data_IF_637450808434
#
_entry.id   IF_637450808434
#
_cell.length_a   1.000
_cell.length_b   1.000
_cell.length_c   1.000
_cell.angle_alpha   90.00
_cell.angle_beta   90.00
_cell.angle_gamma   90.00
#
_symmetry.space_group_name_H-M   'P 1'
#
loop_
_entity.id
_entity.type
_entity.pdbx_description
1 polymer ?
#
# COMPACT_ATOMS: atom_id res chain seq x y z
N UNK A 1 -7.57 -2.65 3.36
CA UNK A 1 -6.71 -3.82 4.04
C UNK A 1 -6.07 -3.24 5.48
N UNK A 2 -5.15 -2.44 5.13
CA UNK A 2 -4.57 -2.07 6.49
C UNK A 2 -5.52 -1.21 7.46
N UNK A 3 -6.37 0.15 6.79
CA UNK A 3 -7.54 0.35 7.11
C UNK A 3 -8.61 -0.48 8.07
N UNK A 4 -8.85 -1.59 7.52
CA UNK A 4 -9.77 -2.13 8.25
C UNK A 4 -9.46 -3.11 9.51
N UNK A 5 -8.43 -3.11 9.30
CA UNK A 5 -7.11 -3.79 9.70
C UNK A 5 -7.44 -2.95 11.47
N UNK A 6 -6.59 -1.89 11.40
CA UNK A 6 -6.85 -0.31 12.32
C UNK A 6 -8.46 -0.61 12.90
N UNK A 7 -9.26 -0.29 12.05
CA UNK A 7 -10.64 -0.24 12.19
C UNK A 7 -11.75 -1.37 13.25
N UNK A 8 -11.03 -2.69 12.95
CA UNK A 8 -11.62 -3.67 13.67
C UNK A 8 -10.51 -4.15 15.12
N UNK A 9 -9.11 -3.42 15.35
CA UNK A 9 -8.61 -3.85 15.99
C UNK A 9 -8.85 -2.73 17.29
N UNK A 10 -8.70 -3.47 18.58
CA UNK A 10 -8.74 -2.83 19.30
C UNK A 10 -7.04 -2.48 20.36
N UNK A 11 -7.06 -0.87 20.56
CA UNK A 11 -5.33 -0.66 21.02
C UNK A 11 -5.47 -0.20 21.95
N UNK A 12 -5.50 -1.28 23.18
CA UNK A 12 -5.53 -1.29 24.49
C UNK A 12 -3.95 -0.97 25.51
N UNK A 13 -4.13 0.68 26.20
CA UNK A 13 -3.27 1.25 26.54
C UNK A 13 -2.32 2.04 25.63
N UNK A 14 -2.52 2.09 23.94
CA UNK A 14 -1.99 3.13 23.47
C UNK A 14 -2.98 3.95 23.54
N UNK A 15 -1.91 5.13 23.13
CA UNK A 15 -2.60 6.83 23.45
C UNK A 15 -1.82 7.67 21.65
N UNK A 16 -0.85 7.33 21.44
CA UNK A 16 -0.74 8.17 19.94
C UNK A 16 -0.26 6.91 18.78
N UNK A 17 -0.38 7.54 17.80
CA UNK A 17 -0.39 6.72 16.82
C UNK A 17 0.57 7.55 15.42
N UNK A 18 1.42 6.90 14.98
CA UNK A 18 2.10 7.55 13.49
C UNK A 18 1.78 6.87 12.57
N UNK A 19 2.23 6.97 11.39
CA UNK A 19 1.99 6.77 10.27
C UNK A 19 2.85 6.96 9.39
N UNK A 20 3.40 5.88 9.13
CA UNK A 20 5.01 5.71 7.76
C UNK A 20 4.35 5.00 6.83
N UNK A 21 4.17 5.69 5.72
CA UNK A 21 3.75 5.31 4.18
C UNK A 21 4.76 5.50 2.98
N UNK A 22 4.97 3.92 2.82
CA UNK A 22 5.66 4.28 1.29
C UNK A 22 4.66 4.44 0.12
N UNK A 23 5.33 5.18 -0.77
CA UNK A 23 4.49 5.84 -2.21
C UNK A 23 5.75 5.83 -3.05
N UNK A 24 5.06 5.53 -4.85
CA UNK A 24 6.15 6.14 -5.53
C UNK A 24 6.28 7.71 -5.81
N UNK A 25 5.24 8.69 -5.44
CA UNK A 25 5.62 9.84 -5.49
C UNK A 25 4.85 10.92 -4.82
N UNK A 26 3.67 10.40 -3.97
CA UNK A 26 2.81 10.96 -3.03
C UNK A 26 1.87 10.12 -2.26
N UNK A 27 1.55 10.58 -1.10
CA UNK A 27 0.02 9.84 -0.37
C UNK A 27 -1.19 10.82 -0.34
N UNK A 28 -1.57 11.89 -0.78
CA UNK A 28 -2.06 12.40 -1.73
C UNK A 28 -2.91 12.79 0.04
N UNK A 29 -4.17 12.60 -0.14
CA UNK A 29 -4.88 12.88 1.39
C UNK A 29 -4.89 11.95 2.52
N UNK A 30 -4.02 11.22 2.45
CA UNK A 30 -3.84 9.76 3.45
C UNK A 30 -3.82 10.45 4.77
N UNK A 31 -2.81 11.70 5.04
CA UNK A 31 -2.53 11.93 6.53
C UNK A 31 -4.32 12.46 6.90
N UNK A 32 -4.88 13.21 6.41
CA UNK A 32 -6.90 13.61 6.74
C UNK A 32 -7.26 12.21 6.97
N UNK A 33 -7.26 11.44 5.71
CA UNK A 33 -7.73 9.93 6.19
C UNK A 33 -7.31 9.40 7.56
N UNK A 34 -5.92 9.13 7.77
CA UNK A 34 -5.08 8.96 9.19
C UNK A 34 -5.55 9.51 10.42
N UNK A 35 -5.99 10.73 10.49
CA UNK A 35 -6.32 11.53 11.33
C UNK A 35 -7.77 11.08 11.64
N UNK A 36 -8.36 11.40 10.97
CA UNK A 36 -9.70 10.55 10.89
C UNK A 36 -9.89 9.36 11.51
N UNK A 37 -9.30 7.99 11.49
CA UNK A 37 -9.19 6.73 11.55
C UNK A 37 -8.74 6.88 13.35
N UNK A 38 -7.83 7.52 13.06
CA UNK A 38 -7.05 7.61 14.86
C UNK A 38 -8.27 8.14 15.99
N UNK A 39 -9.09 9.27 14.87
CA UNK A 39 -9.70 9.99 16.23
C UNK A 39 -10.95 9.23 16.36
N UNK A 40 -11.84 7.84 15.42
CA UNK A 40 -12.27 7.33 15.26
C UNK A 40 -11.86 5.65 16.38
N UNK A 41 -10.82 6.22 16.31
CA UNK A 41 -10.28 4.41 17.75
C UNK A 41 -9.59 5.18 18.94
N UNK A 42 -10.21 6.77 18.98
CA UNK A 42 -9.62 7.39 20.76
C UNK A 42 -7.94 7.62 20.64
N UNK A 43 -7.43 7.66 19.24
CA UNK A 43 -6.37 7.66 19.43
C UNK A 43 -5.21 8.97 18.82
N UNK A 44 -4.82 9.65 19.49
CA UNK A 44 -4.00 10.89 19.04
C UNK A 44 -3.59 10.95 18.11
N UNK A 45 -3.12 11.36 17.11
CA UNK A 45 -2.50 11.51 15.65
C UNK A 45 -1.30 12.28 15.80
N UNK A 46 -0.56 11.91 15.48
CA UNK A 46 1.07 11.99 15.54
C UNK A 46 1.75 12.48 14.46
N UNK A 47 0.97 12.24 13.24
CA UNK A 47 1.55 12.67 11.96
C UNK A 47 1.66 11.58 10.86
N UNK A 48 1.72 11.88 9.46
CA UNK A 48 2.26 10.51 8.90
C UNK A 48 3.08 10.98 7.79
N UNK A 49 4.01 9.89 7.90
CA UNK A 49 5.85 10.60 7.12
C UNK A 49 5.05 9.87 5.89
N UNK A 50 5.88 10.42 4.81
CA UNK A 50 5.56 9.85 3.38
C UNK A 50 7.30 9.82 2.88
N UNK A 51 7.48 7.94 2.93
CA UNK A 51 8.62 7.32 2.45
C UNK A 51 8.82 7.25 0.95
N UNK A 52 9.14 7.88 0.18
CA UNK A 52 9.36 8.00 -1.64
C UNK A 52 9.93 6.45 -1.59
N UNK A 53 9.28 5.51 -2.13
CA UNK A 53 9.95 4.22 -2.32
C UNK A 53 9.80 3.91 -4.50
N UNK A 54 10.63 3.19 -5.07
CA UNK A 54 10.42 2.57 -6.47
C UNK A 54 8.67 2.26 -6.16
N UNK A 55 8.40 2.87 -7.77
CA UNK A 55 6.92 2.46 -7.93
C UNK A 55 7.01 1.07 -8.25
N UNK A 56 5.62 -0.19 -7.99
CA UNK A 56 5.83 -1.37 -8.05
C UNK A 56 4.22 -1.43 -8.84
N UNK A 57 3.40 -0.34 -8.67
CA UNK A 57 1.94 -0.72 -9.36
C UNK A 57 2.29 -0.83 -10.81
N UNK A 58 2.40 -1.57 -11.25
CA UNK A 58 2.91 -2.08 -12.96
C UNK A 58 1.61 -2.18 -13.53
N UNK A 59 0.27 -2.04 -13.08
CA UNK A 59 -0.82 -2.15 -13.78
C UNK A 59 -1.30 -0.76 -14.44
N UNK A 60 -0.80 0.12 -14.04
CA UNK A 60 -0.53 1.53 -14.60
C UNK A 60 0.77 2.19 -14.13
N UNK A 61 1.69 1.99 -14.10
CA UNK A 61 3.24 2.98 -14.24
C UNK A 61 4.25 2.32 -14.62
N UNK A 62 5.37 2.28 -15.09
CA UNK A 62 6.55 1.49 -15.65
C UNK A 62 7.00 1.52 -14.26
N UNK A 63 7.44 0.38 -13.75
CA UNK A 63 8.53 0.37 -12.73
C UNK A 63 9.75 0.59 -13.21
N UNK A 64 10.85 1.40 -11.94
CA UNK A 64 11.81 2.01 -12.64
C UNK A 64 12.77 0.43 -12.83
N UNK A 65 13.93 0.99 -13.28
CA UNK A 65 14.89 -0.06 -13.89
C UNK A 65 15.75 -0.38 -11.91
N UNK A 66 16.55 -1.10 -12.09
CA UNK A 66 17.35 -1.36 -11.10
C UNK A 66 18.25 -0.37 -10.34
N UNK A 67 18.85 -0.09 -11.24
CA UNK A 67 20.00 1.63 -11.12
C UNK A 67 19.21 2.55 -10.31
N UNK A 68 17.98 2.67 -11.10
CA UNK A 68 17.11 3.90 -10.70
C UNK A 68 16.12 3.19 -9.24
N UNK A 69 15.82 2.22 -9.18
CA UNK A 69 15.16 1.92 -7.96
C UNK A 69 16.50 2.08 -6.72
N UNK A 70 17.88 1.41 -6.94
CA UNK A 70 18.48 2.07 -5.71
C UNK A 70 18.84 3.00 -5.70
N UNK A 71 18.92 3.62 -6.20
CA UNK A 71 18.68 5.43 -6.34
C UNK A 71 17.76 5.94 -5.42
N UNK A 72 16.55 5.28 -5.79
CA UNK A 72 15.50 6.14 -4.85
C UNK A 72 14.96 5.33 -3.36
N UNK A 73 15.72 4.08 -3.16
CA UNK A 73 15.90 3.29 -1.94
C UNK A 73 16.67 4.17 -0.94
N UNK A 74 18.14 4.13 -2.05
CA UNK A 74 18.92 4.85 -1.05
C UNK A 74 18.58 6.48 -0.27
N UNK A 75 17.98 7.41 -1.31
CA UNK A 75 17.75 8.35 -1.61
C UNK A 75 16.68 8.66 -0.08
N UNK A 76 15.88 7.52 0.22
CA UNK A 76 14.89 7.12 1.04
C UNK A 76 15.77 7.50 2.23
N UNK A 77 16.78 7.33 2.37
CA UNK A 77 17.33 6.65 4.19
C UNK A 77 16.70 8.06 5.16
N UNK A 78 17.31 9.64 4.76
CA UNK A 78 17.26 10.46 5.05
C UNK A 78 16.10 10.34 6.32
N UNK A 79 14.70 10.52 5.05
CA UNK A 79 13.78 10.69 5.82
C UNK A 79 12.97 9.55 6.47
N UNK A 80 13.69 8.09 6.21
CA UNK A 80 13.07 7.10 7.03
C UNK A 80 13.97 7.75 8.71
N UNK A 81 15.10 7.86 8.85
CA UNK A 81 15.61 8.25 9.64
C UNK A 81 15.21 9.38 10.63
N UNK A 82 14.88 10.27 10.17
CA UNK A 82 13.84 11.58 10.52
C UNK A 82 12.21 10.71 11.27
N UNK A 83 12.12 9.86 10.70
CA UNK A 83 10.53 9.74 10.91
C UNK A 83 10.88 8.58 12.33
N UNK A 84 12.31 8.03 12.44
CA UNK A 84 12.35 6.99 13.37
C UNK A 84 12.76 8.21 14.94
N UNK A 85 13.41 9.08 14.66
CA UNK A 85 14.42 10.11 15.63
C UNK A 85 12.58 10.76 16.22
N UNK A 86 11.51 10.60 14.97
CA UNK A 86 10.41 11.64 15.98
C UNK A 86 9.90 10.60 16.41
N UNK A 87 9.62 9.70 15.84
CA UNK A 87 8.66 8.37 16.78
C UNK A 87 9.09 7.89 18.23
N UNK A 88 10.62 7.64 18.05
CA UNK A 88 11.22 7.56 19.36
C UNK A 88 11.42 8.73 20.35
N UNK A 89 10.91 10.06 20.20
CA UNK A 89 11.31 11.15 20.65
C UNK A 89 9.81 11.45 21.36
N UNK A 90 8.67 10.47 20.74
CA UNK A 90 7.12 10.92 21.28
C UNK A 90 6.75 12.82 20.34
N UNK A 91 7.42 12.84 19.13
CA UNK A 91 7.51 13.93 18.45
C UNK A 91 6.71 13.88 17.06
N UNK A 92 5.90 14.24 16.94
CA UNK A 92 5.04 14.47 15.58
C UNK A 92 5.98 14.59 14.30
N UNK A 93 5.25 13.77 13.49
CA UNK A 93 6.01 13.62 12.11
C UNK A 93 5.51 15.09 11.17
N UNK A 94 6.50 15.72 10.32
CA UNK A 94 5.90 16.64 9.72
C UNK A 94 4.54 16.48 8.25
N UNK A 95 3.22 16.85 8.84
CA UNK A 95 2.73 16.37 7.83
C UNK A 95 2.65 16.98 6.38
N UNK A 96 2.91 16.85 5.23
CA UNK A 96 2.98 17.48 3.81
C UNK A 96 1.21 17.41 3.60
N UNK A 97 0.24 18.14 3.85
CA UNK A 97 -1.02 17.64 3.53
C UNK A 97 -0.75 19.14 2.65
N UNK A 98 -1.08 18.67 1.23
CA UNK A 98 -1.38 20.22 0.05
C UNK A 98 -2.36 20.44 0.60
N UNK A 99 -2.10 21.97 0.11
CA UNK A 99 -4.19 22.58 0.01
C UNK A 99 -4.40 21.85 -1.72
N UNK A 100 -5.79 21.44 -0.93
CA UNK A 100 -6.89 20.66 -2.36
C UNK A 100 -6.19 19.26 -1.87
N UNK A 101 -5.68 18.33 -1.59
CA UNK A 101 -5.60 16.81 -1.28
C UNK A 101 -7.06 16.41 -0.56
N UNK A 102 -7.89 17.15 -0.38
CA UNK A 102 -8.77 16.79 0.83
C UNK A 102 -10.30 16.51 -0.29
N UNK A 103 -10.49 16.68 -1.54
CA UNK A 103 -11.46 16.74 -2.73
C UNK A 103 -10.93 15.66 -3.19
N UNK A 104 -9.96 15.66 -3.38
CA UNK A 104 -9.66 14.58 -4.75
C UNK A 104 -9.24 12.60 -3.85
N UNK A 105 -9.22 12.83 -2.64
CA UNK A 105 -8.95 11.32 -1.77
C UNK A 105 -10.41 10.85 -1.88
N UNK A 106 -11.39 11.46 -1.38
CA UNK A 106 -12.61 10.82 -1.05
C UNK A 106 -13.27 10.27 -2.07
N UNK A 107 -14.06 11.00 -3.06
CA UNK A 107 -15.12 9.87 -3.70
C UNK A 107 -14.01 9.79 -4.88
N UNK A 108 -13.35 9.94 -5.24
CA UNK A 108 -12.31 9.67 -6.31
C UNK A 108 -12.08 8.36 -5.92
N UNK A 109 -11.76 7.72 -4.97
CA UNK A 109 -10.78 7.15 -4.25
C UNK A 109 -11.94 5.52 -4.43
N UNK A 110 -12.84 5.99 -4.49
CA UNK A 110 -13.95 4.58 -3.60
C UNK A 110 -14.65 4.45 -5.40
N UNK A 111 -14.77 5.08 -6.15
CA UNK A 111 -15.09 5.44 -7.55
C UNK A 111 -13.79 4.44 -8.43
N UNK A 112 -12.64 4.38 -8.21
CA UNK A 112 -11.48 4.38 -8.55
C UNK A 112 -11.04 2.55 -8.12
N UNK A 113 -11.36 2.32 -6.58
CA UNK A 113 -11.25 0.96 -6.53
C UNK A 113 -12.98 0.19 -7.08
N UNK A 114 -14.09 1.08 -6.92
CA UNK A 114 -15.04 -0.10 -7.49
C UNK A 114 -14.86 -0.08 -8.73
N UNK A 115 -13.83 0.33 -9.85
CA UNK A 115 -14.02 0.11 -11.40
C UNK A 115 -13.25 -0.03 -11.61
N UNK A 116 -12.07 -0.21 -11.31
CA UNK A 116 -10.46 -0.79 -11.86
C UNK A 116 -9.69 -1.41 -10.89
N UNK A 117 -10.08 -1.24 -9.76
CA UNK A 117 -9.42 -2.82 -8.85
C UNK A 117 -10.09 -3.85 -8.71
N UNK A 118 -9.86 -4.28 -9.82
CA UNK A 118 -10.04 -6.16 -10.15
C UNK A 118 -9.58 -6.92 -10.61
N UNK A 119 -9.63 -7.95 -10.21
CA UNK A 119 -8.35 -8.82 -10.66
C UNK A 119 -9.71 -9.80 -12.05
N UNK A 120 -10.30 -9.10 -12.51
CA UNK A 120 -11.48 -9.99 -13.61
C UNK A 120 -10.58 -10.23 -15.03
N UNK A 121 -9.40 -9.27 -15.28
CA UNK A 121 -8.61 -8.70 -16.41
C UNK A 121 -7.35 -9.83 -16.15
N UNK A 122 -6.99 -10.28 -14.68
CA UNK A 122 -5.81 -11.24 -14.52
C UNK A 122 -6.27 -12.86 -15.37
N UNK A 123 -5.03 -13.18 -16.20
CA UNK A 123 -5.23 -14.42 -16.31
C UNK A 123 -3.52 -14.81 -16.77
N UNK A 124 -3.85 -16.28 -17.09
CA UNK A 124 -2.17 -16.95 -17.44
C UNK A 124 -2.36 -17.14 -18.89
N UNK A 125 -1.20 -17.25 -19.45
CA UNK A 125 -0.52 -17.96 -20.79
C UNK A 125 -0.16 -19.22 -21.09
N UNK A 126 0.30 -19.40 -21.87
CA UNK A 126 1.11 -21.06 -22.06
C UNK A 126 2.13 -21.44 -21.38
N UNK A 127 2.80 -20.21 -20.45
CA UNK A 127 4.13 -20.03 -19.78
C UNK A 127 3.56 -20.42 -18.58
N UNK A 128 2.67 -20.44 -17.79
CA UNK A 128 2.42 -20.66 -16.66
C UNK A 128 2.54 -22.20 -16.35
N UNK A 129 3.32 -22.76 -15.44
CA UNK A 129 3.99 -24.11 -14.86
C UNK A 129 2.90 -24.34 -14.10
N UNK A 130 1.85 -24.46 -13.30
CA UNK A 130 1.45 -24.29 -12.15
C UNK A 130 1.90 -24.55 -11.18
N UNK A 131 2.72 -23.83 -9.97
CA UNK A 131 3.48 -24.15 -9.61
C UNK A 131 2.86 -23.19 -8.43
N UNK A 132 1.89 -22.95 -8.36
CA UNK A 132 1.40 -22.19 -7.22
C UNK A 132 1.94 -21.26 -6.27
N UNK A 133 3.44 -20.27 -6.97
CA UNK A 133 3.95 -19.32 -6.21
C UNK A 133 2.58 -17.90 -5.85
N UNK A 134 1.66 -17.44 -7.05
CA UNK A 134 0.74 -16.76 -6.89
C UNK A 134 -0.54 -16.54 -5.65
N UNK A 135 -0.51 -17.85 -5.46
CA UNK A 135 -1.40 -18.39 -4.45
C UNK A 135 -0.65 -17.79 -2.69
N UNK A 136 0.02 -18.49 -3.19
CA UNK A 136 1.22 -18.45 -1.57
C UNK A 136 1.46 -17.08 -1.62
N UNK A 137 1.86 -15.84 -2.30
CA UNK A 137 2.21 -15.10 -2.04
C UNK A 137 1.00 -13.70 -1.99
N UNK A 138 0.05 -14.00 -2.19
CA UNK A 138 -1.57 -13.60 -2.01
C UNK A 138 -1.71 -12.93 -0.62
N UNK A 139 -1.73 -12.14 -0.09
CA UNK A 139 -1.84 -11.50 1.38
C UNK A 139 -3.23 -11.29 1.99
N UNK A 140 -4.39 -11.72 0.71
CA UNK A 140 -5.47 -11.98 0.88
C UNK A 140 -6.57 -13.26 0.47
N UNK A 141 -5.20 -14.36 0.16
CA UNK A 141 -5.79 -15.35 -0.57
C UNK A 141 -7.10 -15.44 -1.62
N UNK A 142 -6.73 -14.39 -1.99
CA UNK A 142 -7.51 -14.41 -3.48
C UNK A 142 -7.24 -15.12 -4.46
N UNK A 143 -6.32 -16.08 -4.30
CA UNK A 143 -5.84 -16.63 -5.36
C UNK A 143 -6.15 -18.34 -5.40
N UNK A 144 -6.93 -19.07 -6.11
CA UNK A 144 -6.87 -20.56 -5.67
C UNK A 144 -6.31 -21.13 -7.02
N UNK A 145 -5.70 -22.61 -6.93
CA UNK A 145 -5.64 -23.22 -8.14
C UNK A 145 -6.65 -23.93 -8.80
N UNK A 146 -7.22 -23.79 -10.02
CA UNK A 146 -8.45 -25.11 -10.51
C UNK A 146 -7.40 -25.46 -11.67
N UNK A 147 -7.51 -26.60 -11.79
CA UNK A 147 -6.85 -27.44 -12.92
C UNK A 147 -5.28 -26.97 -13.38
N UNK A 148 -4.48 -26.81 -12.34
CA UNK A 148 -3.37 -26.34 -12.55
C UNK A 148 -2.98 -25.41 -13.07
N UNK A 149 -4.04 -24.35 -13.03
CA UNK A 149 -4.35 -22.59 -12.84
C UNK A 149 -4.96 -21.81 -11.92
N UNK A 150 -3.73 -20.88 -11.68
CA UNK A 150 -4.70 -19.71 -10.53
C UNK A 150 -6.00 -18.72 -11.83
N UNK A 151 -7.18 -19.31 -10.55
CA UNK A 151 -8.09 -18.18 -10.62
C UNK A 151 -7.85 -17.13 -9.58
N UNK A 152 -8.56 -15.89 -9.92
CA UNK A 152 -8.68 -14.87 -8.96
C UNK A 152 -9.93 -14.76 -8.65
N UNK A 153 -10.12 -14.61 -7.44
CA UNK A 153 -11.59 -14.15 -6.84
C UNK A 153 -11.86 -12.39 -6.39
N UNK A 154 -12.76 -12.10 -5.61
CA UNK A 154 -13.20 -10.65 -6.09
C UNK A 154 -12.30 -9.84 -5.45
N UNK A 155 -11.75 -10.22 -3.83
CA UNK A 155 -11.03 -10.12 -3.04
C UNK A 155 -9.87 -9.22 -3.06
N UNK A 156 -9.21 -8.61 -5.05
CA UNK A 156 -8.20 -8.21 -5.11
C UNK A 156 -7.93 -6.54 -4.76
N UNK A 157 -6.79 -6.45 -4.31
CA UNK A 157 -6.06 -5.01 -3.70
C UNK A 157 -5.20 -4.95 -4.51
N UNK A 158 -4.86 -5.24 -5.77
CA UNK A 158 -3.86 -4.77 -6.82
C UNK A 158 -2.63 -4.87 -6.35
N UNK A 159 -2.00 -5.37 -5.55
CA UNK A 159 -0.92 -5.45 -5.11
C UNK A 159 0.12 -5.85 -6.09
N UNK A 160 -0.40 -6.54 -6.72
CA UNK A 160 0.94 -7.29 -8.32
C UNK A 160 1.75 -8.31 -7.71
N UNK A 161 1.65 -8.56 -6.19
CA UNK A 161 2.75 -9.78 -5.63
C UNK A 161 2.53 -11.21 -6.44
N UNK A 162 1.53 -11.56 -7.18
CA UNK A 162 0.75 -12.48 -7.53
C UNK A 162 1.83 -12.78 -9.23
N UNK A 163 2.03 -11.47 -9.22
CA UNK A 163 2.47 -11.16 -11.36
C UNK A 163 4.02 -10.85 -10.78
N UNK A 164 4.35 -10.24 -10.02
CA UNK A 164 5.92 -9.89 -9.49
C UNK A 164 6.56 -10.87 -9.09
N UNK A 165 6.25 -11.83 -8.11
CA UNK A 165 7.05 -12.71 -7.81
C UNK A 165 6.64 -14.39 -8.92
N UNK A 166 5.97 -14.27 -9.89
CA UNK A 166 5.95 -15.22 -10.88
C UNK A 166 6.90 -15.92 -11.44
N UNK A 167 7.69 -16.81 -11.18
CA UNK A 167 8.66 -17.43 -11.87
C UNK A 167 8.80 -18.03 -13.65
N UNK A 168 7.42 -17.44 -14.27
CA UNK A 168 7.32 -17.95 -15.84
C UNK A 168 7.10 -16.53 -15.85
N UNK A 169 8.10 -15.72 -16.31
CA UNK A 169 7.94 -14.55 -17.20
C UNK A 169 8.34 -14.99 -18.33
#
# INVERSE_FOLDING_TARGET
MVSDWIGQTEFVGAKNVWYVMSCGSGIGGADIYNRKLSEKKGLKHMGTAQIIMPENYIAMFNAPDVEKAKKIVVAAGPDIAKAVLAIKHGEKLPSKSGFGASFESGLVNDIFYAAFVKAKAFHTDQTCTGCGKCVKVCPLNNVTMKNKKPVWEKHCTHCMACICYCPAE
#
